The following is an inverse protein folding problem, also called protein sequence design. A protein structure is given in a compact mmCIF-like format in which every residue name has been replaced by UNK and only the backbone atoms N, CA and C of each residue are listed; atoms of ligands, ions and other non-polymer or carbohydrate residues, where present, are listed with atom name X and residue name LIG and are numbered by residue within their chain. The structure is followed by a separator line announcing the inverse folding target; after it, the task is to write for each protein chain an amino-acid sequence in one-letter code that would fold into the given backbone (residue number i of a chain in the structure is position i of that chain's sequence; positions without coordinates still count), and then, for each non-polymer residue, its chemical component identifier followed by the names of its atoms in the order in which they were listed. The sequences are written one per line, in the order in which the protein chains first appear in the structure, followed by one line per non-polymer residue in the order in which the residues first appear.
data_IF_462165951781
#
_entry.id   IF_462165951781
#
_cell.length_a   1.000
_cell.length_b   1.000
_cell.length_c   1.000
_cell.angle_alpha   90.00
_cell.angle_beta   90.00
_cell.angle_gamma   90.00
#
_symmetry.space_group_name_H-M   'P 1'
#
loop_
_entity.id
_entity.type
_entity.pdbx_description
1 polymer ?
#
# COMPACT_ATOMS: atom_id res chain seq x y z
N UNK A 1 28.85 -27.86 15.81
CA UNK A 1 28.37 -28.69 16.77
C UNK A 1 26.64 -27.23 16.70
N UNK A 2 25.83 -27.76 16.03
CA UNK A 2 24.71 -27.08 15.98
C UNK A 2 23.78 -26.74 17.39
N UNK A 3 23.37 -25.94 17.89
CA UNK A 3 22.60 -25.85 18.88
C UNK A 3 21.02 -26.17 18.90
N UNK A 4 20.28 -27.36 19.47
CA UNK A 4 18.98 -27.67 18.88
C UNK A 4 17.81 -26.55 19.18
N UNK A 5 17.77 -25.46 19.53
CA UNK A 5 16.98 -24.70 19.55
C UNK A 5 17.42 -23.53 18.81
N UNK A 6 18.31 -23.76 17.53
CA UNK A 6 18.41 -22.40 16.68
C UNK A 6 17.18 -22.74 16.01
N UNK A 7 16.60 -21.24 15.58
CA UNK A 7 15.14 -21.36 14.82
C UNK A 7 16.29 -21.01 13.26
N UNK A 8 15.77 -21.85 12.33
CA UNK A 8 16.19 -22.17 10.65
C UNK A 8 16.51 -20.32 10.56
N UNK A 9 18.01 -19.87 10.49
CA UNK A 9 18.16 -18.62 9.64
C UNK A 9 17.77 -18.97 8.33
N UNK A 10 17.34 -18.10 7.63
CA UNK A 10 16.93 -18.49 6.31
C UNK A 10 17.71 -17.62 5.86
N UNK A 11 19.06 -18.53 6.04
CA UNK A 11 20.08 -18.03 4.30
C UNK A 11 20.19 -17.79 3.47
N UNK A 12 19.66 -16.83 2.72
CA UNK A 12 19.22 -17.14 1.01
C UNK A 12 20.32 -16.97 0.40
N UNK A 13 21.18 -18.09 0.64
CA UNK A 13 22.39 -18.37 -0.27
C UNK A 13 22.61 -19.98 -0.39
N UNK A 14 22.28 -20.63 -1.67
CA UNK A 14 23.01 -21.92 -2.71
C UNK A 14 22.08 -22.41 -2.04
N UNK A 15 21.15 -22.35 -2.71
CA UNK A 15 20.19 -23.82 -3.61
C UNK A 15 19.63 -23.02 -4.61
N UNK A 16 19.57 -22.80 -6.24
CA UNK A 16 19.10 -22.51 -6.65
C UNK A 16 17.93 -22.90 -7.01
N UNK A 17 16.20 -22.61 -6.70
CA UNK A 17 15.45 -23.36 -6.89
C UNK A 17 15.21 -23.42 -8.76
N UNK A 18 15.06 -24.65 -9.17
CA UNK A 18 14.77 -24.71 -10.57
C UNK A 18 13.54 -24.30 -10.90
N UNK A 19 13.40 -23.33 -10.63
CA UNK A 19 12.20 -22.21 -11.08
C UNK A 19 12.63 -21.49 -12.17
N UNK A 20 11.85 -21.65 -13.68
CA UNK A 20 12.05 -21.39 -14.78
C UNK A 20 10.75 -19.70 -14.18
N UNK A 21 10.87 -18.62 -13.69
CA UNK A 21 10.22 -17.42 -13.75
C UNK A 21 10.61 -16.45 -12.96
N UNK A 22 9.46 -15.30 -13.04
CA UNK A 22 10.41 -13.96 -12.38
C UNK A 22 10.53 -13.87 -10.97
N UNK A 23 10.42 -14.97 -10.49
CA UNK A 23 10.96 -15.41 -9.19
C UNK A 23 12.19 -16.62 -9.20
N UNK A 24 12.94 -16.30 -10.09
CA UNK A 24 14.51 -17.05 -10.25
C UNK A 24 15.19 -16.13 -10.26
N UNK A 25 16.27 -15.52 -9.25
CA UNK A 25 17.00 -14.68 -8.74
C UNK A 25 17.71 -14.10 -7.85
N UNK A 26 18.87 -13.61 -7.29
CA UNK A 26 19.35 -13.51 -5.67
C UNK A 26 18.77 -12.44 -4.96
N UNK A 27 17.17 -12.28 -5.61
CA UNK A 27 16.57 -10.90 -4.60
C UNK A 27 14.93 -11.30 -4.70
N UNK A 28 14.68 -12.90 -4.73
CA UNK A 28 12.90 -13.31 -4.80
C UNK A 28 12.14 -12.52 -4.07
N UNK A 29 12.75 -11.84 -2.70
CA UNK A 29 11.44 -11.54 -1.35
C UNK A 29 11.33 -10.25 -1.66
N UNK A 30 12.07 -9.09 -2.43
CA UNK A 30 12.26 -7.73 -2.90
C UNK A 30 11.26 -7.86 -4.37
N UNK A 31 11.49 -8.65 -5.30
CA UNK A 31 10.34 -8.76 -6.13
C UNK A 31 9.08 -9.36 -5.76
N UNK A 32 9.10 -10.17 -4.78
CA UNK A 32 7.58 -10.78 -4.10
C UNK A 32 7.01 -9.57 -3.21
N UNK A 33 7.96 -8.66 -2.67
CA UNK A 33 7.42 -7.51 -2.30
C UNK A 33 6.51 -6.45 -3.09
N UNK A 34 7.25 -6.17 -3.92
CA UNK A 34 6.62 -5.13 -4.92
C UNK A 34 5.50 -5.73 -5.80
N UNK A 35 5.72 -6.82 -5.75
CA UNK A 35 4.33 -7.82 -6.60
C UNK A 35 2.81 -7.39 -5.48
N UNK A 36 3.37 -7.70 -4.13
CA UNK A 36 2.24 -7.59 -3.33
C UNK A 36 1.57 -6.52 -2.85
N UNK A 37 2.66 -5.49 -2.82
CA UNK A 37 2.48 -3.57 -2.85
C UNK A 37 1.72 -3.66 -3.82
N UNK A 38 1.92 -3.79 -5.42
CA UNK A 38 1.20 -2.90 -6.46
C UNK A 38 -0.05 -3.83 -6.72
N UNK A 39 -0.42 -4.69 -6.63
CA UNK A 39 -1.47 -5.61 -6.54
C UNK A 39 -2.52 -5.16 -5.54
N UNK A 40 -2.22 -5.20 -4.13
CA UNK A 40 -2.44 -5.25 -2.97
C UNK A 40 -3.07 -3.41 -3.11
N UNK A 41 -2.36 -2.33 -3.45
CA UNK A 41 -2.73 -0.90 -3.57
C UNK A 41 -3.56 -0.95 -4.67
N UNK A 42 -2.96 -1.33 -5.55
CA UNK A 42 -4.62 -1.16 -7.12
C UNK A 42 -6.10 -2.18 -6.38
N UNK A 43 -5.62 -3.16 -5.49
CA UNK A 43 -6.92 -4.14 -4.93
C UNK A 43 -7.96 -2.86 -4.05
N UNK A 44 -6.96 -2.21 -2.85
CA UNK A 44 -7.62 -1.35 -1.97
C UNK A 44 -8.23 -0.25 -2.95
N UNK A 45 -7.84 0.52 -4.05
CA UNK A 45 -8.28 1.36 -4.46
C UNK A 45 -9.47 0.76 -5.13
N UNK A 46 -9.29 -0.42 -5.58
CA UNK A 46 -10.76 -1.03 -6.84
C UNK A 46 -11.82 -0.86 -5.71
N UNK A 47 -11.44 -1.73 -4.56
CA UNK A 47 -12.79 -1.79 -3.43
C UNK A 47 -13.06 -0.93 -2.85
N UNK A 48 -12.37 0.54 -2.28
CA UNK A 48 -12.74 1.64 -1.90
C UNK A 48 -13.16 2.16 -3.11
N UNK A 49 -13.03 2.06 -4.25
CA UNK A 49 -13.89 2.82 -4.82
C UNK A 49 -15.14 2.20 -5.85
N UNK A 50 -15.22 0.85 -5.76
CA UNK A 50 -16.56 0.38 -5.54
C UNK A 50 -17.56 0.59 -3.91
N UNK A 51 -16.80 0.82 -2.70
CA UNK A 51 -17.53 1.36 -1.97
C UNK A 51 -18.26 2.42 -1.87
N UNK A 52 -17.29 3.50 -2.79
CA UNK A 52 -17.71 4.74 -2.82
C UNK A 52 -19.15 4.54 -3.82
N UNK A 53 -18.90 3.63 -4.91
CA UNK A 53 -19.87 3.47 -5.91
C UNK A 53 -21.16 2.86 -5.55
N UNK A 54 -21.19 2.01 -4.32
CA UNK A 54 -22.41 1.34 -3.69
C UNK A 54 -23.19 2.23 -2.99
N UNK A 55 -22.28 2.99 -2.02
CA UNK A 55 -22.47 3.91 -0.76
C UNK A 55 -23.04 5.41 -0.98
N UNK A 56 -21.83 5.61 -1.89
CA UNK A 56 -21.89 7.68 -2.12
C UNK A 56 -23.06 7.84 -2.99
N UNK A 57 -22.92 7.31 -4.17
CA UNK A 57 -24.04 7.28 -5.43
C UNK A 57 -25.46 6.99 -5.24
N UNK A 58 -25.89 6.20 -4.44
CA UNK A 58 -27.27 6.50 -4.07
C UNK A 58 -28.09 7.30 -3.10
N UNK A 59 -26.76 7.71 -2.49
CA UNK A 59 -26.92 8.80 -1.21
C UNK A 59 -26.59 10.59 -2.12
N UNK A 60 -26.06 10.37 -3.20
CA UNK A 60 -25.75 11.41 -4.17
C UNK A 60 -27.22 11.90 -4.92
N UNK A 61 -28.10 10.59 -5.23
CA UNK A 61 -29.38 10.89 -5.90
C UNK A 61 -30.66 11.09 -5.61
N UNK A 62 -30.17 11.01 -4.11
CA UNK A 62 -31.90 11.71 -3.57
C UNK A 62 -31.01 12.78 -2.28
N UNK A 63 -29.98 13.20 -3.04
CA UNK A 63 -29.49 14.06 -2.04
C UNK A 63 -29.48 16.25 -3.31
N UNK A 64 -29.74 17.10 -2.47
CA UNK A 64 -29.85 18.19 -3.40
C UNK A 64 -27.99 18.31 -3.80
N UNK A 65 -28.06 19.45 -5.01
CA UNK A 65 -26.48 19.29 -5.37
C UNK A 65 -25.88 19.49 -4.62
N UNK A 66 -25.40 20.79 -3.87
CA UNK A 66 -24.56 21.11 -3.08
C UNK A 66 -23.99 19.65 -1.68
N UNK A 67 -25.24 19.23 -1.20
CA UNK A 67 -25.40 17.93 -0.15
C UNK A 67 -24.45 16.99 -1.14
N UNK A 68 -24.74 16.67 -2.54
CA UNK A 68 -24.31 16.13 -3.16
C UNK A 68 -22.46 15.96 -3.61
N UNK A 69 -22.54 17.26 -3.90
CA UNK A 69 -20.87 17.70 -3.85
C UNK A 69 -20.20 17.58 -2.51
N UNK A 70 -20.65 17.48 -1.64
CA UNK A 70 -20.02 17.42 0.00
C UNK A 70 -19.97 15.48 0.18
N UNK A 71 -20.85 15.24 -0.03
CA UNK A 71 -20.72 13.58 -0.01
C UNK A 71 -19.61 13.18 -0.82
N UNK A 72 -19.46 13.74 -2.32
CA UNK A 72 -18.66 13.56 -2.79
C UNK A 72 -17.53 13.43 -2.67
N UNK A 73 -16.71 14.73 -1.73
CA UNK A 73 -15.94 15.05 -1.44
C UNK A 73 -15.10 14.09 -0.02
N UNK A 74 -16.36 13.91 0.53
CA UNK A 74 -15.77 12.87 1.72
C UNK A 74 -16.05 11.27 1.51
N UNK A 75 -16.19 10.95 -0.02
CA UNK A 75 -16.04 9.64 -0.56
C UNK A 75 -14.93 9.54 -0.79
N UNK A 76 -14.04 10.49 -1.50
CA UNK A 76 -12.68 10.72 -1.63
C UNK A 76 -11.61 10.86 -0.79
N UNK A 77 -12.38 11.44 0.09
CA UNK A 77 -11.54 11.29 1.91
C UNK A 77 -11.17 10.10 1.84
N UNK A 78 -12.74 9.19 2.51
CA UNK A 78 -12.34 7.55 2.67
C UNK A 78 -11.80 6.61 1.89
N UNK A 79 -11.72 6.91 0.50
CA UNK A 79 -10.92 5.83 -0.40
C UNK A 79 -9.40 6.62 0.02
N UNK A 80 -8.93 7.81 0.08
CA UNK A 80 -7.55 8.11 0.42
C UNK A 80 -6.95 7.74 1.59
N UNK A 81 -8.06 7.43 2.94
CA UNK A 81 -7.71 6.95 4.08
C UNK A 81 -7.34 5.54 3.96
N UNK A 82 -8.20 4.45 3.17
CA UNK A 82 -8.26 3.65 3.00
C UNK A 82 -6.18 2.91 2.55
N UNK A 83 -6.44 3.91 1.59
CA UNK A 83 -4.93 3.50 1.36
C UNK A 83 -4.37 4.05 1.78
N UNK A 84 -4.11 4.84 2.26
CA UNK A 84 -3.05 5.61 3.85
C UNK A 84 -3.07 4.53 4.70
N UNK A 85 -3.69 3.48 5.10
CA UNK A 85 -3.86 2.56 6.43
C UNK A 85 -2.62 1.05 5.66
N UNK A 86 -3.21 1.02 4.08
CA UNK A 86 -2.68 0.05 3.72
C UNK A 86 -0.78 0.67 3.34
N UNK A 87 -0.78 1.74 2.93
CA UNK A 87 0.64 2.29 3.07
C UNK A 87 1.42 2.26 4.42
N UNK A 88 0.69 2.46 5.34
CA UNK A 88 1.01 2.08 6.99
C UNK A 88 1.92 0.34 7.18
N UNK A 89 0.76 -0.02 6.59
CA UNK A 89 0.60 -1.56 7.30
C UNK A 89 2.16 -2.02 5.73
N UNK A 90 2.55 -1.41 4.62
CA UNK A 90 3.25 -1.69 3.92
C UNK A 90 4.76 -1.02 4.65
N UNK A 91 4.82 0.05 5.01
CA UNK A 91 5.96 0.70 5.88
C UNK A 91 6.46 -0.23 6.97
N UNK A 92 5.48 -1.06 7.60
CA UNK A 92 5.59 -1.94 8.61
C UNK A 92 6.13 -2.90 8.35
N UNK A 93 5.73 -3.74 6.96
CA UNK A 93 6.30 -4.63 6.51
C UNK A 93 7.90 -4.23 5.76
N UNK A 94 8.07 -3.28 5.00
CA UNK A 94 9.18 -3.11 4.55
C UNK A 94 10.12 -3.00 5.65
N UNK A 95 10.12 -1.96 7.06
CA UNK A 95 10.76 -2.05 7.49
C UNK A 95 10.95 -3.29 8.90
N UNK A 96 9.95 -4.27 8.87
CA UNK A 96 10.19 -5.14 8.99
C UNK A 96 10.89 -6.14 8.52
N UNK A 97 10.77 -6.90 7.42
CA UNK A 97 11.35 -7.59 6.17
C UNK A 97 12.91 -6.99 5.74
N UNK A 98 12.97 -5.35 5.53
CA UNK A 98 14.33 -5.08 5.45
C UNK A 98 15.46 -5.17 6.31
N UNK A 99 15.08 -5.35 7.29
CA UNK A 99 16.15 -5.19 8.65
C UNK A 99 17.29 -6.21 8.81
N UNK A 100 16.78 -7.46 8.17
CA UNK A 100 17.65 -8.41 8.41
C UNK A 100 17.96 -8.86 6.77
N UNK A 101 17.66 -8.09 6.06
CA UNK A 101 18.33 -8.13 4.19
C UNK A 101 19.22 -7.63 3.81
N UNK A 102 20.63 -8.21 3.18
CA UNK A 102 21.56 -7.83 2.64
C UNK A 102 21.43 -6.39 1.65
N UNK A 103 20.53 -6.82 0.89
CA UNK A 103 19.99 -5.31 0.45
C UNK A 103 19.58 -4.43 0.58
N UNK A 104 20.50 -3.55 1.60
CA UNK A 104 19.72 -2.05 2.04
C UNK A 104 19.58 -1.59 1.00
N UNK A 105 19.56 -1.00 -0.31
CA UNK A 105 19.22 -0.09 -0.77
C UNK A 105 17.76 -0.80 -1.55
N UNK A 106 17.16 -1.84 -1.56
CA UNK A 106 15.98 -2.25 -1.90
C UNK A 106 14.79 -2.01 -1.16
N UNK A 107 15.54 -1.88 0.55
CA UNK A 107 15.14 -1.55 1.40
C UNK A 107 14.91 0.52 1.26
N UNK A 108 16.15 1.21 1.01
CA UNK A 108 15.57 2.62 1.15
C UNK A 108 14.01 2.80 -0.05
N UNK A 109 14.77 2.07 -1.18
CA UNK A 109 14.14 2.36 -2.11
C UNK A 109 12.40 1.84 -2.10
N UNK A 110 12.07 0.88 -1.44
CA UNK A 110 10.81 0.58 -0.75
C UNK A 110 10.58 1.59 0.28
N UNK A 111 11.44 1.94 1.42
CA UNK A 111 10.55 3.07 2.18
C UNK A 111 10.33 4.68 1.91
N UNK A 112 11.11 4.66 0.23
CA UNK A 112 10.93 6.18 -0.09
C UNK A 112 10.02 6.26 -0.55
N UNK A 113 9.65 5.26 -1.76
CA UNK A 113 8.05 4.75 -2.50
C UNK A 113 6.96 4.68 -1.72
N UNK A 114 7.15 4.15 -0.38
CA UNK A 114 5.65 4.37 0.43
C UNK A 114 5.38 5.76 1.22
N UNK A 115 6.63 6.09 1.56
CA UNK A 115 6.71 7.51 1.87
C UNK A 115 6.37 8.37 0.83
N UNK A 116 6.85 8.51 -0.04
CA UNK A 116 6.34 9.70 -1.30
C UNK A 116 4.94 9.11 -1.30
N UNK A 117 4.21 7.93 -1.52
CA UNK A 117 2.80 7.26 -1.67
C UNK A 117 1.64 7.90 -0.27
N UNK A 118 2.33 8.00 0.12
CA UNK A 118 1.48 8.87 2.17
C UNK A 118 1.92 10.20 1.71
N UNK A 119 2.62 10.76 1.74
CA UNK A 119 2.84 12.31 0.87
C UNK A 119 1.28 12.54 -0.15
N UNK A 120 1.78 12.11 -0.48
CA UNK A 120 0.99 11.94 -2.01
C UNK A 120 -0.61 12.04 -1.95
N UNK A 121 -1.25 10.91 -0.75
CA UNK A 121 -2.32 10.60 -0.35
C UNK A 121 -2.43 12.00 0.54
N UNK A 122 -1.54 12.44 1.48
CA UNK A 122 -2.29 13.04 2.71
C UNK A 122 -2.33 14.76 1.85
N UNK A 123 -1.49 15.06 0.73
CA UNK A 123 -1.52 15.94 0.25
C UNK A 123 -3.30 16.40 -0.81
N UNK A 124 -3.14 14.83 -1.27
CA UNK A 124 -4.87 14.91 -1.52
C UNK A 124 -5.69 14.87 -0.71
N UNK A 125 -5.71 14.38 0.71
CA UNK A 125 -6.87 14.53 1.46
C UNK A 125 -6.38 16.55 1.59
N UNK A 126 -5.34 16.91 1.95
CA UNK A 126 -5.73 18.79 2.73
C UNK A 126 -6.18 18.90 0.93
N UNK A 127 -5.97 18.67 -0.48
CA UNK A 127 -7.22 19.45 -1.61
C UNK A 127 -7.80 19.60 -1.05
N UNK A 128 -8.79 18.40 -0.71
CA UNK A 128 -10.14 18.06 -0.70
C UNK A 128 -10.87 18.94 0.59
N UNK A 129 -10.03 18.72 1.56
CA UNK A 129 -10.28 19.87 2.77
C UNK A 129 -10.61 20.92 2.12
N UNK A 130 -9.41 21.57 1.68
CA UNK A 130 -9.13 23.21 0.97
C UNK A 130 -10.76 23.24 0.35
N UNK A 131 -11.02 22.52 -0.64
CA UNK A 131 -12.03 22.22 -1.53
C UNK A 131 -13.21 22.41 -0.60
N UNK A 132 -13.43 21.55 0.43
CA UNK A 132 -14.65 21.66 1.38
C UNK A 132 -14.94 22.64 2.38
N UNK A 133 -13.47 23.50 2.45
CA UNK A 133 -13.61 24.82 3.10
C UNK A 133 -13.83 25.96 2.49
N UNK A 134 -13.86 26.03 0.96
CA UNK A 134 -14.29 27.39 0.15
C UNK A 134 -15.68 27.54 -0.01
N UNK A 135 -16.43 28.31 0.47
CA UNK A 135 -17.74 29.24 0.50
C UNK A 135 -18.59 28.55 -0.98
#
# INVERSE_FOLDING_TARGET
MEHPYEPPRATLTEGRPAARGFLAGGQPLWKAFWLFFAVGFVLVGLVARQAMVAIVDPLMQESDGEHAVSLTLWGIIGIELAKLAYLLLSLVVVWRCGRNSPWAIARHAGVAVVLALMVLGLYSIYLVLALLATP
#
